data_IF_899313295641
#
_entry.id   IF_899313295641
#
_cell.length_a   1.000
_cell.length_b   1.000
_cell.length_c   1.000
_cell.angle_alpha   90.00
_cell.angle_beta   90.00
_cell.angle_gamma   90.00
#
_symmetry.space_group_name_H-M   'P 1'
#
loop_
_entity.id
_entity.type
_entity.pdbx_description
1 polymer ?
#
# COMPACT_ATOMS: atom_id res chain seq x y z
N UNK A 1 -5.92 -9.91 -37.74
CA UNK A 1 -5.76 -11.31 -37.30
C UNK A 1 -5.56 -11.33 -36.03
N UNK A 2 -6.14 -11.01 -34.72
CA UNK A 2 -5.98 -11.20 -33.84
C UNK A 2 -6.53 -11.51 -32.71
N UNK A 3 -6.26 -12.80 -32.01
CA UNK A 3 -6.05 -13.53 -30.80
C UNK A 3 -5.30 -13.70 -29.71
N UNK A 4 -5.64 -12.80 -27.98
CA UNK A 4 -5.34 -13.96 -27.68
C UNK A 4 -6.33 -13.51 -25.86
N UNK A 5 -6.79 -14.95 -25.84
CA UNK A 5 -7.35 -15.32 -24.33
C UNK A 5 -6.17 -15.23 -23.75
N UNK A 6 -6.20 -15.52 -22.29
CA UNK A 6 -6.97 -15.79 -21.12
C UNK A 6 -6.11 -16.04 -19.83
N UNK A 7 -6.89 -15.00 -18.90
CA UNK A 7 -6.62 -15.47 -17.49
C UNK A 7 -5.79 -17.02 -16.87
N UNK A 8 -5.09 -16.44 -16.30
CA UNK A 8 -5.16 -17.47 -14.66
C UNK A 8 -4.11 -16.73 -13.77
N UNK A 9 -5.04 -16.04 -12.70
CA UNK A 9 -4.51 -16.72 -10.96
C UNK A 9 -3.45 -16.06 -10.06
N UNK A 10 -3.35 -15.62 -8.99
CA UNK A 10 -2.18 -15.03 -8.11
C UNK A 10 -1.58 -15.27 -7.69
N UNK A 11 -0.44 -14.68 -7.15
CA UNK A 11 0.06 -15.55 -6.52
C UNK A 11 0.64 -15.16 -4.70
N UNK A 12 0.78 -16.06 -4.20
CA UNK A 12 0.81 -16.20 -2.47
C UNK A 12 2.09 -14.81 -2.21
N UNK A 13 1.36 -13.88 -1.18
CA UNK A 13 2.55 -13.04 -0.74
C UNK A 13 1.91 -13.12 0.51
N UNK A 14 3.22 -14.26 0.97
CA UNK A 14 3.12 -14.55 2.75
C UNK A 14 4.95 -14.58 3.07
N UNK A 15 5.20 -13.30 3.26
CA UNK A 15 6.29 -12.82 4.07
C UNK A 15 6.19 -12.31 5.35
N UNK A 16 6.16 -12.99 6.06
CA UNK A 16 5.85 -13.24 8.04
C UNK A 16 7.28 -12.27 8.45
N UNK A 17 6.42 -10.65 8.28
CA UNK A 17 7.45 -10.36 9.19
C UNK A 17 7.09 -10.20 10.46
N UNK A 18 8.16 -10.85 11.04
CA UNK A 18 8.18 -10.78 12.33
C UNK A 18 9.16 -10.20 13.15
N UNK A 19 9.52 -9.03 13.02
CA UNK A 19 10.34 -8.66 13.57
C UNK A 19 10.00 -8.05 15.07
N UNK A 20 9.81 -8.70 16.25
CA UNK A 20 9.88 -8.08 17.58
C UNK A 20 10.71 -7.71 17.75
N UNK A 21 10.82 -6.49 18.68
CA UNK A 21 11.34 -5.86 19.45
C UNK A 21 11.85 -6.35 20.90
N UNK A 22 12.40 -7.45 21.08
CA UNK A 22 13.09 -8.11 22.01
C UNK A 22 14.17 -8.59 22.20
N UNK A 23 15.28 -8.26 21.69
CA UNK A 23 16.40 -8.71 22.15
C UNK A 23 17.12 -7.61 21.73
N UNK A 24 17.67 -6.19 21.94
CA UNK A 24 18.08 -5.18 22.07
C UNK A 24 18.66 -5.28 23.59
N UNK A 25 17.91 -5.75 24.75
CA UNK A 25 18.33 -5.70 25.75
C UNK A 25 19.06 -6.76 26.96
N UNK A 26 19.51 -8.00 26.07
CA UNK A 26 20.41 -8.98 26.59
C UNK A 26 21.73 -9.13 26.18
N UNK A 27 21.99 -8.10 25.02
CA UNK A 27 23.39 -7.86 24.79
C UNK A 27 24.44 -6.80 24.98
N UNK A 28 23.70 -5.93 26.20
CA UNK A 28 24.32 -4.91 26.75
C UNK A 28 24.77 -5.36 28.18
N UNK A 29 24.96 -6.63 28.65
CA UNK A 29 25.17 -7.05 30.30
C UNK A 29 26.45 -8.01 30.15
N UNK A 30 27.00 -8.47 28.74
CA UNK A 30 27.59 -9.59 28.97
C UNK A 30 29.28 -8.88 28.82
N UNK A 31 29.48 -7.91 28.38
CA UNK A 31 31.00 -7.20 28.29
C UNK A 31 31.40 -6.58 29.41
N UNK A 32 31.09 -6.43 30.56
CA UNK A 32 31.39 -5.55 31.94
C UNK A 32 32.17 -6.44 32.32
N UNK A 33 31.69 -7.91 32.56
CA UNK A 33 32.09 -8.60 33.86
C UNK A 33 34.14 -9.45 33.36
N UNK A 34 34.44 -9.36 31.74
CA UNK A 34 35.87 -9.73 31.63
C UNK A 34 36.63 -9.12 31.85
N UNK A 35 36.83 -7.42 32.13
CA UNK A 35 37.96 -6.41 31.93
C UNK A 35 38.78 -6.51 33.40
N UNK A 36 37.68 -6.74 33.93
CA UNK A 36 38.25 -7.01 35.83
C UNK A 36 39.23 -7.80 35.80
N UNK A 37 39.12 -9.06 35.79
CA UNK A 37 40.56 -10.07 35.88
C UNK A 37 41.77 -9.81 35.12
N UNK A 38 41.41 -9.28 34.05
CA UNK A 38 43.20 -9.05 33.07
C UNK A 38 43.85 -8.11 34.10
N UNK A 39 43.07 -6.98 34.61
CA UNK A 39 43.65 -6.00 35.32
C UNK A 39 44.71 -6.17 36.49
N UNK A 40 43.76 -6.96 37.51
CA UNK A 40 44.32 -7.52 39.05
C UNK A 40 45.35 -8.61 38.67
N UNK A 41 45.44 -9.60 37.78
CA UNK A 41 46.79 -10.38 37.26
C UNK A 41 48.04 -9.94 37.14
N UNK A 42 48.30 -8.20 36.42
CA UNK A 42 49.37 -7.13 35.72
C UNK A 42 49.57 -6.69 37.13
N UNK A 43 48.60 -6.17 38.07
CA UNK A 43 49.55 -5.29 39.03
C UNK A 43 50.12 -6.27 40.46
N UNK A 44 49.70 -7.75 40.11
CA UNK A 44 50.54 -8.90 40.96
C UNK A 44 51.62 -8.80 40.94
N UNK A 45 51.82 -9.19 39.22
CA UNK A 45 53.51 -9.32 38.39
C UNK A 45 54.22 -7.97 38.88
N UNK A 46 53.89 -6.81 38.33
CA UNK A 46 54.11 -5.59 39.24
C UNK A 46 55.03 -5.27 40.29
N UNK A 47 54.20 -6.20 41.53
CA UNK A 47 54.71 -5.57 42.99
C UNK A 47 55.63 -6.86 43.28
N UNK A 48 55.61 -7.94 42.54
CA UNK A 48 56.31 -9.28 42.66
C UNK A 48 58.65 -8.84 41.77
N UNK A 49 57.84 -7.45 40.68
CA UNK A 49 58.36 -7.08 39.77
C UNK A 49 59.52 -5.96 40.50
N UNK A 50 58.99 -5.62 41.25
CA UNK A 50 59.81 -4.31 42.06
C UNK A 50 60.72 -4.90 43.51
N UNK A 51 59.91 -6.07 44.09
CA UNK A 51 60.78 -6.40 45.00
C UNK A 51 61.65 -7.35 44.90
N UNK A 52 61.69 -8.36 43.63
CA UNK A 52 62.60 -9.13 43.08
C UNK A 52 63.74 -8.16 42.25
N UNK A 53 63.90 -7.26 41.55
CA UNK A 53 64.79 -6.34 41.29
C UNK A 53 65.40 -5.77 42.91
N UNK A 54 64.76 -4.87 43.59
CA UNK A 54 65.25 -4.58 44.67
C UNK A 54 65.71 -5.18 45.73
N UNK A 55 65.79 -6.71 46.10
CA UNK A 55 66.23 -7.77 46.42
C UNK A 55 67.59 -8.29 45.60
N UNK A 56 67.54 -7.84 44.08
CA UNK A 56 68.68 -8.33 43.48
C UNK A 56 69.66 -7.34 43.65
N UNK A 57 69.33 -5.85 43.43
CA UNK A 57 69.80 -4.75 43.37
C UNK A 57 70.67 -4.10 44.65
N UNK A 58 70.08 -5.15 46.21
CA UNK A 58 70.71 -4.99 47.39
C UNK A 58 71.68 -6.14 47.42
N UNK A 59 71.68 -7.11 47.09
CA UNK A 59 72.76 -8.29 47.03
C UNK A 59 73.52 -7.63 46.08
N UNK A 60 73.40 -6.82 44.68
CA UNK A 60 74.78 -6.34 44.17
C UNK A 60 75.42 -5.08 45.11
N UNK A 61 74.92 -4.55 45.46
CA UNK A 61 75.25 -3.43 46.28
C UNK A 61 76.31 -3.60 47.36
N UNK A 62 75.91 -5.27 48.26
CA UNK A 62 75.93 -5.32 49.55
C UNK A 62 77.63 -6.30 48.80
N UNK A 63 77.25 -6.95 47.75
CA UNK A 63 78.50 -7.72 47.36
C UNK A 63 79.73 -6.67 46.80
N UNK A 64 79.48 -5.80 46.30
CA UNK A 64 80.43 -4.50 45.61
C UNK A 64 80.81 -3.78 46.73
N UNK A 65 80.33 -3.64 48.00
CA UNK A 65 80.72 -2.56 48.91
C UNK A 65 81.54 -3.10 49.81
N UNK A 66 81.16 -4.43 49.73
CA UNK A 66 82.40 -5.94 50.91
C UNK A 66 83.47 -5.68 49.71
N UNK A 67 83.63 -5.64 48.14
CA UNK A 67 84.51 -6.17 47.68
C UNK A 67 85.51 -4.54 47.64
N UNK A 68 84.80 -3.68 47.93
CA UNK A 68 85.30 -1.87 47.89
C UNK A 68 86.46 -1.96 48.90
N UNK A 69 85.54 -2.15 50.14
CA UNK A 69 86.41 -2.44 51.59
C UNK A 69 87.38 -3.54 51.52
N UNK A 70 87.42 -4.39 51.22
CA UNK A 70 88.66 -6.00 51.02
C UNK A 70 90.05 -4.61 50.13
N UNK A 71 89.29 -4.20 48.99
CA UNK A 71 90.69 -3.31 48.35
C UNK A 71 91.37 -2.43 48.94
N UNK A 72 90.72 -1.80 49.64
CA UNK A 72 90.58 -0.57 50.46
C UNK A 72 91.83 -0.73 51.25
N UNK A 73 91.20 -2.12 52.56
CA UNK A 73 92.03 -2.42 53.45
C UNK A 73 93.18 -3.20 53.01
N UNK A 74 92.96 -4.08 51.58
CA UNK A 74 94.33 -4.86 51.45
C UNK A 74 95.80 -3.62 50.69
N UNK A 75 94.91 -2.56 50.54
CA UNK A 75 95.89 -0.90 50.18
C UNK A 75 96.69 -0.78 51.17
N UNK A 76 96.03 -0.62 52.60
CA UNK A 76 96.57 0.03 53.48
C UNK A 76 97.12 -0.62 54.83
N UNK A 77 97.08 -1.70 54.56
CA UNK A 77 97.57 -3.21 55.17
C UNK A 77 99.16 -3.50 54.54
N UNK A 78 98.72 -3.40 52.94
CA UNK A 78 99.61 -3.66 51.91
C UNK A 78 100.98 -2.36 52.76
N UNK A 79 100.42 -1.43 52.77
CA UNK A 79 101.73 -0.08 52.64
C UNK A 79 102.07 0.13 54.34
N UNK A 80 100.88 -0.48 55.19
CA UNK A 80 101.95 -0.79 56.52
C UNK A 80 102.94 -1.71 56.39
N UNK A 81 102.89 -2.78 56.13
CA UNK A 81 103.28 -4.16 55.94
C UNK A 81 104.89 -4.10 55.70
N UNK A 82 104.99 -3.14 53.92
CA UNK A 82 105.86 -2.32 53.31
C UNK A 82 106.88 -1.20 54.19
N UNK A 83 106.09 -0.55 54.96
CA UNK A 83 106.54 0.19 56.24
C UNK A 83 107.32 -0.72 57.60
N UNK A 84 106.47 -1.79 57.70
CA UNK A 84 107.24 -2.34 58.75
C UNK A 84 108.69 -3.44 58.30
N UNK A 85 108.70 -3.68 57.12
CA UNK A 85 109.60 -4.46 56.22
C UNK A 85 110.82 -3.42 56.30
N UNK A 86 111.01 -2.17 56.46
CA UNK A 86 112.12 -0.86 56.32
C UNK A 86 112.72 -1.43 58.29
N UNK A 87 113.92 -2.11 58.01
CA UNK A 87 114.58 -2.67 59.05
C UNK A 87 115.78 -1.77 59.70
N UNK A 88 115.61 -0.90 60.63
CA UNK A 88 116.62 -0.35 60.92
C UNK A 88 117.60 -0.21 62.22
N UNK A 89 117.77 -1.50 62.53
CA UNK A 89 118.91 -2.33 63.76
C UNK A 89 119.19 -3.07 63.19
N UNK A 90 120.56 -2.76 62.94
CA UNK A 90 121.48 -4.09 62.56
C UNK A 90 121.84 -4.86 63.48
N UNK A 91 121.90 -4.82 64.46
CA UNK A 91 122.28 -5.46 65.53
C UNK A 91 121.57 -6.86 65.95
N UNK A 92 120.12 -6.86 65.52
CA UNK A 92 119.86 -8.28 65.12
C UNK A 92 119.31 -8.76 64.23
N UNK A 93 119.33 -10.59 64.43
CA UNK A 93 118.80 -10.69 63.25
C UNK A 93 117.52 -10.47 61.85
N UNK A 94 117.38 -10.75 60.45
CA UNK A 94 116.01 -9.54 59.59
C UNK A 94 115.04 -10.27 60.23
N UNK A 95 114.50 -11.74 60.39
CA UNK A 95 113.74 -12.87 60.06
C UNK A 95 113.21 -11.87 61.70
N UNK A 96 113.48 -12.89 62.89
CA UNK A 96 112.87 -11.78 63.88
C UNK A 96 112.00 -10.60 64.26
N UNK A 97 113.11 -9.53 63.38
CA UNK A 97 112.65 -8.14 63.69
C UNK A 97 111.12 -7.67 62.51
N UNK A 98 111.00 -8.36 61.68
CA UNK A 98 110.18 -7.88 60.62
C UNK A 98 109.57 -8.72 60.85
N UNK A 99 109.19 -10.37 61.91
CA UNK A 99 108.33 -11.05 62.65
C UNK A 99 107.87 -9.86 63.50
N UNK A 100 108.24 -9.45 64.21
CA UNK A 100 108.30 -8.66 65.44
C UNK A 100 107.24 -7.58 65.03
N UNK A 101 107.91 -6.53 64.15
CA UNK A 101 107.40 -5.67 63.24
C UNK A 101 105.68 -5.50 62.61
N UNK A 102 105.85 -6.86 61.99
CA UNK A 102 104.94 -7.05 61.03
C UNK A 102 103.44 -7.63 62.44
N UNK A 103 103.83 -8.46 63.00
CA UNK A 103 102.60 -8.87 64.15
C UNK A 103 101.96 -7.74 64.73
N UNK A 104 103.49 -6.69 64.77
CA UNK A 104 102.97 -4.83 66.35
C UNK A 104 101.74 -4.58 64.79
N UNK A 105 102.25 -4.20 63.87
CA UNK A 105 101.20 -3.28 63.00
C UNK A 105 100.15 -4.18 62.19
N UNK A 106 100.36 -5.56 61.87
CA UNK A 106 99.17 -6.15 61.73
C UNK A 106 98.01 -6.64 62.97
N UNK A 107 98.55 -7.51 63.05
CA UNK A 107 97.62 -8.18 64.48
C UNK A 107 97.28 -7.32 65.68
N UNK A 108 97.40 -5.99 65.78
CA UNK A 108 97.42 -5.07 67.01
C UNK A 108 96.41 -4.28 66.00
N UNK A 109 96.10 -4.43 64.93
CA UNK A 109 95.02 -3.96 64.16
C UNK A 109 93.86 -3.81 64.79
N UNK A 110 92.76 -3.12 65.12
CA UNK A 110 91.65 -2.78 64.99
C UNK A 110 90.63 -3.82 64.20
N UNK A 111 90.89 -3.36 63.34
CA UNK A 111 90.19 -4.53 62.00
C UNK A 111 90.49 -6.03 61.97
N UNK A 112 91.50 -6.44 62.67
CA UNK A 112 91.16 -7.56 62.61
C UNK A 112 90.86 -8.57 63.85
N UNK A 113 91.32 -7.82 65.30
CA UNK A 113 90.71 -8.22 66.23
C UNK A 113 89.20 -7.76 66.60
N UNK A 114 88.64 -6.37 66.27
CA UNK A 114 87.16 -6.31 65.83
C UNK A 114 86.20 -6.26 64.56
N UNK A 115 87.27 -6.57 63.44
CA UNK A 115 86.41 -6.61 62.60
C UNK A 115 86.36 -7.75 61.63
N UNK A 116 87.10 -9.03 62.76
CA UNK A 116 87.09 -10.37 61.50
C UNK A 116 87.95 -10.10 61.00
N UNK A 117 88.74 -9.74 59.67
CA UNK A 117 89.47 -9.27 58.85
C UNK A 117 90.80 -10.17 59.05
N UNK A 118 90.23 -11.20 57.93
CA UNK A 118 91.56 -12.00 57.25
C UNK A 118 92.61 -11.55 57.20
N UNK A 119 94.00 -10.98 57.04
CA UNK A 119 94.85 -10.93 56.48
C UNK A 119 96.04 -11.74 56.36
N UNK A 120 96.26 -12.67 55.08
CA UNK A 120 97.45 -13.38 55.01
C UNK A 120 98.57 -12.93 54.48
N UNK A 121 99.36 -12.68 55.33
CA UNK A 121 100.78 -11.40 55.00
C UNK A 121 101.73 -12.81 54.22
N UNK A 122 102.75 -12.44 53.52
CA UNK A 122 103.67 -13.35 52.68
C UNK A 122 104.94 -12.15 52.47
N UNK A 123 105.99 -12.54 52.75
CA UNK A 123 107.41 -11.43 52.83
C UNK A 123 108.23 -12.64 51.78
N UNK A 124 108.26 -12.10 51.20
CA UNK A 124 109.64 -12.65 50.35
C UNK A 124 111.26 -11.89 50.24
N UNK A 125 111.88 -12.63 50.76
CA UNK A 125 113.59 -11.99 50.39
C UNK A 125 113.53 -11.45 49.00
N UNK A 126 114.85 -10.66 48.60
CA UNK A 126 115.10 -10.28 47.36
C UNK A 126 115.35 -11.43 46.43
N UNK A 127 115.61 -12.78 46.64
CA UNK A 127 115.64 -13.84 45.99
C UNK A 127 114.54 -14.48 45.47
N UNK A 128 113.08 -13.75 45.83
CA UNK A 128 111.52 -14.57 45.21
C UNK A 128 111.44 -15.81 45.56
N UNK A 129 112.49 -16.61 46.42
CA UNK A 129 112.48 -18.28 47.09
C UNK A 129 112.23 -18.38 48.63
N UNK A 130 113.24 -17.62 49.19
CA UNK A 130 113.33 -17.44 50.58
C UNK A 130 112.10 -16.51 51.35
N UNK A 131 111.51 -18.02 52.05
CA UNK A 131 110.25 -17.05 52.97
C UNK A 131 110.62 -16.24 53.99
N UNK A 132 110.44 -15.12 53.82
CA UNK A 132 111.64 -14.63 55.17
C UNK A 132 110.18 -14.30 56.46
N UNK A 133 108.77 -14.38 56.32
CA UNK A 133 107.80 -14.26 57.27
C UNK A 133 106.45 -15.37 56.43
N UNK A 134 105.63 -15.86 56.71
CA UNK A 134 104.38 -16.21 56.38
C UNK A 134 103.49 -16.59 57.58
N UNK A 135 102.49 -15.26 57.97
CA UNK A 135 101.37 -15.93 58.60
C UNK A 135 100.82 -16.77 58.60
N UNK A 136 100.89 -17.67 60.30
CA UNK A 136 100.25 -18.61 60.31
C UNK A 136 101.30 -20.33 60.56
N UNK A 137 102.29 -19.97 59.54
CA UNK A 137 103.59 -20.69 59.66
C UNK A 137 104.38 -20.08 60.30
N UNK A 138 104.74 -21.61 61.39
CA UNK A 138 106.08 -21.30 62.17
C UNK A 138 107.28 -21.51 61.36
N UNK A 139 108.32 -19.97 61.13
CA UNK A 139 108.99 -20.09 60.53
C UNK A 139 110.47 -20.96 60.97
N UNK A 140 111.45 -21.88 60.28
CA UNK A 140 112.25 -22.47 60.89
C UNK A 140 113.20 -21.89 62.16
N UNK A 141 113.61 -22.46 63.00
CA UNK A 141 113.87 -21.63 64.18
C UNK A 141 115.66 -21.43 63.25
N UNK A 142 115.59 -19.51 63.25
CA UNK A 142 117.15 -19.49 62.71
C UNK A 142 118.16 -19.68 63.94
N UNK A 143 119.06 -20.22 63.74
CA UNK A 143 120.32 -20.59 64.59
C UNK A 143 120.48 -19.19 65.26
N UNK A 144 120.18 -19.65 66.46
CA UNK A 144 120.87 -18.33 67.63
C UNK A 144 122.06 -18.39 68.09
N UNK A 145 122.90 -17.47 67.56
CA UNK A 145 124.25 -17.28 67.77
C UNK A 145 125.30 -16.64 66.76
N UNK A 146 124.40 -16.24 65.09
CA UNK A 146 125.36 -16.13 64.21
C UNK A 146 126.12 -14.94 65.06
N UNK A 147 127.34 -15.25 63.97
CA UNK A 147 128.52 -13.81 64.11
C UNK A 147 127.93 -12.82 63.72
N UNK A 148 128.94 -11.56 64.12
CA UNK A 148 128.00 -10.17 63.69
C UNK A 148 128.36 -10.37 62.36
N UNK A 149 129.57 -11.11 61.52
CA UNK A 149 129.77 -11.18 60.14
C UNK A 149 128.78 -11.73 58.83
N UNK A 150 128.53 -12.58 59.72
CA UNK A 150 127.26 -13.23 58.96
C UNK A 150 125.79 -13.00 58.93
N UNK A 151 125.47 -12.19 60.02
CA UNK A 151 124.32 -11.23 59.93
C UNK A 151 124.86 -10.51 58.66
N UNK A 152 125.89 -9.60 58.45
CA UNK A 152 125.28 -8.75 57.16
C UNK A 152 125.67 -9.31 55.72
N UNK A 153 125.99 -10.80 55.76
CA UNK A 153 125.94 -11.30 54.67
C UNK A 153 124.55 -11.62 54.79
N UNK A 154 123.63 -12.10 55.66
CA UNK A 154 122.22 -12.29 55.39
C UNK A 154 121.08 -11.39 55.09
N UNK A 155 121.80 -9.91 55.81
CA UNK A 155 121.37 -8.95 55.22
C UNK A 155 121.42 -8.20 53.80
N UNK A 156 121.89 -8.82 53.17
CA UNK A 156 122.39 -8.35 51.77
C UNK A 156 121.75 -9.03 50.39
N UNK A 157 121.46 -10.49 51.02
CA UNK A 157 121.17 -11.39 50.37
C UNK A 157 119.45 -11.21 50.61
N UNK A 158 118.93 -10.71 51.50
CA UNK A 158 117.76 -10.77 51.84
C UNK A 158 117.14 -9.50 51.57
N UNK A 159 117.42 -8.46 51.63
CA UNK A 159 116.99 -7.01 50.94
C UNK A 159 117.32 -6.59 49.95
N UNK A 160 116.24 -5.90 48.81
CA UNK A 160 114.88 -6.08 49.61
C UNK A 160 113.94 -7.00 49.39
N UNK A 161 113.13 -6.86 50.35
CA UNK A 161 112.33 -8.09 50.42
C UNK A 161 111.04 -7.39 49.93
N UNK A 162 109.91 -8.14 49.07
CA UNK A 162 108.77 -8.06 48.77
C UNK A 162 107.66 -8.34 49.64
N UNK A 163 106.63 -7.63 49.80
CA UNK A 163 105.37 -8.15 50.58
C UNK A 163 104.50 -8.15 49.79
N UNK A 164 103.72 -9.53 49.92
CA UNK A 164 102.25 -9.55 49.23
C UNK A 164 101.26 -9.78 50.40
N UNK A 165 100.17 -9.18 50.55
CA UNK A 165 98.91 -8.96 51.60
C UNK A 165 97.87 -9.26 51.06
N UNK A 166 97.12 -10.45 51.28
CA UNK A 166 96.04 -10.59 50.69
C UNK A 166 95.17 -10.28 51.89
N UNK A 167 93.73 -9.91 51.82
CA UNK A 167 92.82 -9.50 52.85
C UNK A 167 91.33 -9.95 52.25
N UNK A 168 90.82 -11.05 53.42
CA UNK A 168 89.91 -11.55 52.94
C UNK A 168 88.96 -11.20 54.24
N UNK A 169 87.46 -10.68 53.65
CA UNK A 169 86.42 -10.45 54.40
C UNK A 169 85.92 -11.47 54.73
N UNK A 170 85.52 -12.46 55.95
CA UNK A 170 84.30 -13.03 55.83
C UNK A 170 83.09 -12.36 55.86
N UNK A 171 81.78 -13.23 55.65
CA UNK A 171 80.46 -12.53 55.34
C UNK A 171 80.09 -12.48 56.81
N UNK A 172 80.90 -13.76 57.27
CA UNK A 172 79.97 -13.59 59.32
C UNK A 172 80.74 -12.59 60.22
N UNK A 173 82.04 -11.71 59.15
CA UNK A 173 82.93 -10.91 59.77
C UNK A 173 81.30 -9.88 60.36
N UNK A 174 81.62 -8.86 61.65
CA UNK A 174 81.24 -8.06 62.03
C UNK A 174 80.52 -6.56 61.14
N UNK A 175 81.87 -6.39 60.42
CA UNK A 175 81.69 -5.39 59.56
C UNK A 175 80.43 -5.54 58.11
N UNK A 176 81.00 -7.25 57.78
CA UNK A 176 80.11 -7.23 56.52
C UNK A 176 78.28 -7.45 57.06
N UNK A 177 78.30 -7.86 58.35
CA UNK A 177 76.97 -7.66 59.22
C UNK A 177 76.55 -6.14 59.56
N UNK A 178 77.19 -5.20 59.51
CA UNK A 178 76.50 -3.66 59.74
C UNK A 178 76.37 -3.36 58.02
N UNK A 179 77.28 -3.96 57.30
CA UNK A 179 77.28 -3.19 56.22
C UNK A 179 75.73 -4.01 55.46
N UNK A 180 75.47 -5.15 55.59
CA UNK A 180 74.59 -5.62 55.14
C UNK A 180 73.07 -5.14 56.22
N UNK A 181 73.18 -4.79 57.36
CA UNK A 181 72.48 -4.21 58.03
C UNK A 181 71.28 -2.76 57.62
N UNK A 182 72.44 -2.19 57.23
CA UNK A 182 72.27 -0.30 56.29
C UNK A 182 71.58 -1.13 54.93
N UNK A 183 72.62 -1.40 54.45
CA UNK A 183 71.72 -1.70 52.99
C UNK A 183 70.03 -2.24 53.24
N UNK A 184 70.07 -3.25 53.99
CA UNK A 184 68.29 -3.75 54.46
C UNK A 184 67.44 -2.76 55.26
N UNK A 185 68.37 -2.20 56.12
CA UNK A 185 67.11 -1.06 56.80
C UNK A 185 66.80 0.04 55.32
N UNK A 186 67.97 0.53 54.33
CA UNK A 186 67.42 1.27 53.33
C UNK A 186 66.63 0.87 53.09
N UNK A 187 66.37 -0.40 52.32
CA UNK A 187 65.68 -1.22 50.87
C UNK A 187 64.13 -1.43 51.87
N UNK A 188 64.14 -1.66 53.19
CA UNK A 188 62.59 -1.81 54.05
C UNK A 188 61.96 -0.26 54.16
N UNK A 189 63.10 0.85 54.39
CA UNK A 189 62.10 1.83 54.44
C UNK A 189 61.69 2.13 52.82
N UNK A 190 62.50 2.06 51.40
CA UNK A 190 62.08 2.24 50.86
C UNK A 190 61.21 1.21 49.84
N UNK A 191 60.90 0.17 50.64
CA UNK A 191 60.03 -0.79 50.50
C UNK A 191 58.37 -0.34 51.31
N UNK A 192 58.39 0.16 52.31
CA UNK A 192 57.55 0.31 53.21
C UNK A 192 56.64 1.86 52.54
N UNK A 193 57.93 2.82 51.51
CA UNK A 193 57.40 4.31 51.06
C UNK A 193 56.86 3.75 49.42
N UNK A 194 57.55 2.53 49.26
CA UNK A 194 56.88 2.35 47.82
C UNK A 194 55.03 1.84 48.20
N UNK A 195 54.97 0.68 48.99
CA UNK A 195 53.73 0.09 49.81
C UNK A 195 52.63 1.31 49.88
N UNK A 196 53.31 2.46 50.82
CA UNK A 196 52.33 3.63 51.29
C UNK A 196 51.37 4.01 50.12
N UNK A 197 52.85 4.53 49.13
CA UNK A 197 52.46 5.25 47.65
C UNK A 197 51.06 4.34 46.95
N UNK A 198 50.91 2.97 46.87
CA UNK A 198 50.42 2.08 46.00
C UNK A 198 49.20 1.85 47.06
N UNK A 199 48.80 1.65 48.69
CA UNK A 199 47.48 1.81 49.01
C UNK A 199 46.90 2.92 49.10
N UNK A 200 47.50 4.09 48.76
CA UNK A 200 46.90 5.50 48.77
C UNK A 200 46.14 5.28 47.67
N UNK A 201 46.56 5.09 46.30
CA UNK A 201 46.04 5.05 44.98
C UNK A 201 45.01 3.80 44.98
N UNK A 202 45.01 2.97 45.82
CA UNK A 202 43.75 1.72 45.77
C UNK A 202 42.80 2.41 46.29
N UNK A 203 42.78 3.43 47.56
CA UNK A 203 41.99 3.88 48.49
C UNK A 203 41.07 5.02 47.60
N UNK A 204 42.04 5.83 46.24
CA UNK A 204 41.41 6.68 45.40
C UNK A 204 40.04 5.98 44.97
N UNK A 205 40.93 5.08 44.34
CA UNK A 205 40.05 4.48 43.13
C UNK A 205 38.99 3.72 43.45
N UNK A 206 38.91 3.20 44.74
CA UNK A 206 37.71 2.49 45.61
C UNK A 206 36.89 3.56 45.81
N UNK A 207 37.13 4.90 46.23
CA UNK A 207 36.27 6.09 46.12
C UNK A 207 35.56 6.55 45.11
N UNK A 208 36.49 6.27 43.94
CA UNK A 208 35.65 6.99 42.93
C UNK A 208 34.60 5.83 42.25
N UNK A 209 34.93 4.36 42.57
CA UNK A 209 34.19 3.61 42.33
C UNK A 209 32.87 3.97 43.23
N UNK A 210 32.79 4.32 44.34
CA UNK A 210 32.11 4.15 44.99
C UNK A 210 30.69 5.67 44.60
N UNK A 211 31.41 6.99 44.51
CA UNK A 211 30.89 7.96 44.01
C UNK A 211 30.33 7.67 42.35
N UNK A 212 31.18 6.69 41.57
CA UNK A 212 30.12 6.59 40.52
C UNK A 212 28.77 5.77 40.63
N UNK A 213 29.24 4.59 41.70
CA UNK A 213 27.78 3.94 42.04
C UNK A 213 27.02 5.02 43.07
N UNK A 214 27.12 5.91 43.63
CA UNK A 214 25.58 6.25 44.25
C UNK A 214 25.53 7.32 43.44
N UNK A 215 26.25 8.14 42.26
CA UNK A 215 25.87 8.66 41.28
C UNK A 215 24.51 7.93 39.92
N UNK A 216 24.76 6.79 40.23
CA UNK A 216 24.17 5.86 39.31
C UNK A 216 22.95 5.79 39.43
N UNK A 217 22.70 5.65 41.45
CA UNK A 217 21.87 5.08 42.23
C UNK A 217 20.48 6.53 41.91
N UNK A 218 21.41 7.87 42.79
CA UNK A 218 20.47 8.98 42.15
C UNK A 218 20.03 9.75 41.18
N UNK A 219 20.55 8.70 39.49
CA UNK A 219 20.05 8.92 38.24
C UNK A 219 18.89 8.03 38.47
N UNK A 220 18.68 6.74 39.25
CA UNK A 220 18.06 5.82 39.06
C UNK A 220 16.18 6.25 39.96
N UNK A 221 16.58 7.08 41.11
CA UNK A 221 15.95 7.37 41.77
C UNK A 221 14.86 8.58 41.24
N UNK A 222 15.66 9.40 40.14
CA UNK A 222 15.37 10.82 39.54
C UNK A 222 14.60 9.72 38.04
N UNK A 223 15.09 9.01 37.28
CA UNK A 223 14.14 8.14 36.41
C UNK A 223 12.81 7.80 36.71
N UNK A 224 13.20 7.18 38.44
CA UNK A 224 11.71 6.44 38.87
C UNK A 224 10.51 7.48 39.21
N UNK A 225 11.21 8.39 39.82
CA UNK A 225 10.31 9.91 39.74
C UNK A 225 9.67 10.30 38.70
N UNK A 226 10.51 10.56 37.44
CA UNK A 226 9.86 11.39 36.51
C UNK A 226 8.84 9.91 35.81
N UNK A 227 9.16 8.98 35.81
CA UNK A 227 8.28 7.60 35.68
C UNK A 227 6.85 7.42 36.30
N UNK A 228 6.91 8.00 37.70
CA UNK A 228 5.21 7.84 38.10
C UNK A 228 4.68 9.22 37.66
N UNK A 229 5.30 10.52 37.58
CA UNK A 229 5.16 11.64 37.42
C UNK A 229 4.43 11.31 36.17
N UNK A 230 5.15 10.84 34.74
CA UNK A 230 3.97 10.23 33.42
C UNK A 230 3.31 9.56 33.74
N UNK A 231 3.31 8.53 34.25
CA UNK A 231 2.22 7.95 34.57
C UNK A 231 1.06 8.55 35.11
N UNK A 232 1.39 9.31 36.24
CA UNK A 232 -0.01 10.06 36.38
C UNK A 232 -0.30 11.27 35.72
N UNK A 233 0.41 11.85 34.59
CA UNK A 233 -0.19 12.62 33.38
C UNK A 233 -0.73 11.78 32.82
N UNK A 234 -0.16 10.68 32.27
CA UNK A 234 -0.79 9.55 31.04
C UNK A 234 -2.67 9.33 31.64
N UNK A 235 -2.58 8.59 33.29
CA UNK A 235 -3.81 8.68 33.69
C UNK A 235 -4.86 9.62 34.27
N UNK A 236 -4.60 10.56 33.99
CA UNK A 236 -4.94 11.99 33.44
C UNK A 236 -5.74 12.40 32.05
N UNK A 237 -4.86 12.34 30.98
CA UNK A 237 -5.05 12.67 29.83
C UNK A 237 -6.43 11.15 28.93
N UNK A 238 -5.99 10.35 29.11
CA UNK A 238 -6.68 8.86 29.02
C UNK A 238 -7.74 9.12 29.22
N UNK A 239 -8.72 9.08 30.38
CA UNK A 239 -10.20 9.75 30.46
C UNK A 239 -10.32 10.55 29.20
N UNK A 240 -10.05 11.84 29.19
CA UNK A 240 -10.28 13.26 28.52
C UNK A 240 -10.08 12.84 27.00
N UNK A 241 -9.25 11.44 26.65
CA UNK A 241 -8.83 11.30 25.17
C UNK A 241 -10.23 10.54 24.86
N UNK A 242 -10.83 9.72 26.09
CA UNK A 242 -11.99 8.65 25.57
C UNK A 242 -13.45 9.98 25.65
N UNK A 243 -13.68 10.81 26.14
CA UNK A 243 -14.49 11.75 26.28
C UNK A 243 -14.51 12.35 24.99
N UNK A 244 -13.71 12.55 24.47
CA UNK A 244 -13.26 13.58 23.40
C UNK A 244 -13.66 12.48 21.97
N UNK A 245 -13.25 11.14 22.24
CA UNK A 245 -13.52 10.50 21.50
C UNK A 245 -15.01 9.80 21.20
N UNK A 246 -15.47 9.82 22.68
CA UNK A 246 -16.87 9.43 22.71
C UNK A 246 -17.95 10.80 21.77
N UNK A 247 -17.46 12.23 22.22
CA UNK A 247 -18.17 13.04 21.36
C UNK A 247 -18.19 13.41 19.78
N UNK A 248 -16.91 12.76 19.21
CA UNK A 248 -16.19 13.15 18.14
C UNK A 248 -17.41 11.83 17.61
N UNK A 249 -17.73 10.44 17.91
CA UNK A 249 -18.30 9.21 17.28
C UNK A 249 -19.83 10.31 17.60
N UNK A 250 -20.38 10.94 18.51
CA UNK A 250 -21.80 11.49 18.54
C UNK A 250 -22.06 12.41 17.55
N UNK A 251 -20.93 13.04 17.03
CA UNK A 251 -20.83 14.37 16.04
C UNK A 251 -20.83 13.59 14.60
N UNK A 252 -20.04 12.33 14.23
CA UNK A 252 -20.09 11.79 13.09
C UNK A 252 -21.73 10.94 12.76
N UNK A 253 -22.28 10.63 13.78
CA UNK A 253 -23.15 9.77 13.74
C UNK A 253 -24.96 10.93 13.43
N UNK A 254 -24.64 12.18 13.92
CA UNK A 254 -25.45 13.54 13.80
C UNK A 254 -25.14 13.57 12.30
N UNK A 255 -23.70 14.10 12.04
CA UNK A 255 -23.56 14.15 10.37
C UNK A 255 -23.99 13.38 9.25
N UNK A 256 -23.95 11.96 9.68
CA UNK A 256 -24.65 10.39 8.96
C UNK A 256 -26.06 11.32 8.92
N UNK A 257 -26.93 11.08 9.66
CA UNK A 257 -28.17 11.30 10.28
C UNK A 257 -28.77 12.52 9.33
N UNK A 258 -27.84 13.78 9.49
CA UNK A 258 -27.91 14.98 8.82
C UNK A 258 -27.95 14.95 7.12
N UNK A 259 -27.42 14.29 6.76
CA UNK A 259 -26.63 13.81 5.63
C UNK A 259 -27.76 12.55 4.43
N UNK A 260 -28.44 12.01 5.52
CA UNK A 260 -29.84 11.19 5.45
C UNK A 260 -30.48 11.84 4.89
N UNK A 261 -31.31 12.91 5.75
CA UNK A 261 -31.91 13.85 5.93
C UNK A 261 -32.23 14.80 4.25
N UNK A 262 -30.96 15.04 4.47
CA UNK A 262 -30.29 16.01 2.79
C UNK A 262 -31.21 14.87 1.84
N UNK A 263 -30.71 13.89 1.80
CA UNK A 263 -31.28 13.00 0.61
C UNK A 263 -32.53 12.82 0.44
N UNK A 264 -32.96 12.64 1.66
CA UNK A 264 -34.64 12.70 1.63
C UNK A 264 -35.58 13.62 1.34
N UNK A 265 -34.72 14.52 2.08
CA UNK A 265 -35.18 16.36 1.27
C UNK A 265 -35.16 16.83 -0.44
N UNK A 266 -33.96 15.75 -1.00
CA UNK A 266 -34.03 16.20 -1.83
C UNK A 266 -34.53 15.44 -3.10
N UNK A 267 -34.61 14.09 -2.41
CA UNK A 267 -35.67 12.92 -3.39
C UNK A 267 -36.51 13.78 -2.91
N UNK A 268 -37.55 14.20 -2.05
CA UNK A 268 -38.81 14.87 -2.04
C UNK A 268 -39.00 16.09 -3.03
N UNK A 269 -37.52 16.98 -2.97
CA UNK A 269 -37.94 18.20 -4.14
C UNK A 269 -37.87 17.62 -5.47
N UNK A 270 -37.18 16.79 -5.55
CA UNK A 270 -37.15 16.07 -6.79
C UNK A 270 -38.35 15.88 -7.62
N UNK A 271 -39.28 14.77 -6.33
CA UNK A 271 -40.87 14.35 -6.61
C UNK A 271 -41.88 15.10 -6.99
N UNK A 272 -41.42 16.38 -5.93
CA UNK A 272 -42.48 17.45 -6.41
C UNK A 272 -41.97 17.95 -7.56
N UNK A 273 -40.79 18.77 -8.10
CA UNK A 273 -40.84 19.07 -8.70
C UNK A 273 -41.34 18.32 -10.22
N UNK A 274 -41.48 17.12 -9.90
CA UNK A 274 -41.69 16.08 -11.25
C UNK A 274 -43.44 15.91 -11.36
N UNK A 275 -43.57 16.51 -10.40
CA UNK A 275 -44.84 16.46 -9.66
C UNK A 275 -45.50 17.72 -10.66
N UNK A 276 -45.16 18.95 -10.29
CA UNK A 276 -44.96 20.19 -10.96
C UNK A 276 -45.07 20.46 -12.46
N UNK A 277 -44.07 19.48 -13.07
CA UNK A 277 -43.38 19.09 -14.55
C UNK A 277 -44.70 18.47 -15.13
N UNK A 278 -44.81 17.65 -14.22
CA UNK A 278 -46.56 17.00 -14.96
C UNK A 278 -47.66 18.13 -15.08
N UNK A 279 -47.63 18.30 -14.09
CA UNK A 279 -49.21 19.59 -13.82
C UNK A 279 -49.00 20.16 -14.95
N UNK A 280 -47.66 21.04 -15.72
CA UNK A 280 -47.45 21.56 -16.76
C UNK A 280 -47.77 21.23 -17.40
N UNK A 281 -47.12 19.98 -17.89
CA UNK A 281 -47.24 19.17 -19.09
C UNK A 281 -48.94 19.29 -19.04
N UNK A 282 -49.75 19.03 -18.55
CA UNK A 282 -51.21 18.25 -18.14
C UNK A 282 -51.76 19.74 -18.92
N UNK A 283 -51.46 20.91 -18.25
CA UNK A 283 -52.20 22.23 -18.68
C UNK A 283 -51.71 22.17 -20.08
N UNK A 284 -50.38 22.00 -20.21
CA UNK A 284 -50.08 22.38 -22.02
C UNK A 284 -51.19 21.62 -23.05
N UNK A 285 -51.70 20.10 -22.64
CA UNK A 285 -52.31 19.25 -23.29
C UNK A 285 -53.69 19.95 -22.93
N UNK A 286 -54.30 20.31 -21.98
CA UNK A 286 -55.64 21.01 -22.00
C UNK A 286 -55.63 21.89 -22.56
N UNK A 287 -54.75 23.13 -22.42
CA UNK A 287 -54.71 23.96 -23.63
C UNK A 287 -54.90 23.48 -25.00
N UNK A 288 -53.96 22.49 -25.52
CA UNK A 288 -54.33 21.99 -26.84
C UNK A 288 -55.56 21.36 -26.87
N UNK A 289 -56.04 21.14 -26.47
CA UNK A 289 -57.33 20.62 -26.64
C UNK A 289 -58.56 21.23 -26.42
N UNK A 290 -58.74 22.41 -25.80
CA UNK A 290 -59.10 23.57 -25.81
C UNK A 290 -59.05 24.81 -26.97
N UNK A 291 -58.06 24.42 -27.85
CA UNK A 291 -57.42 25.29 -29.14
C UNK A 291 -58.38 24.03 -29.98
N UNK A 292 -58.07 23.20 -29.96
CA UNK A 292 -58.27 21.59 -30.94
C UNK A 292 -59.83 21.91 -30.98
N UNK A 293 -60.98 21.91 -29.64
CA UNK A 293 -62.49 22.33 -29.62
C UNK A 293 -62.86 23.63 -30.04
N UNK A 294 -62.02 24.69 -29.72
CA UNK A 294 -62.53 25.49 -30.52
C UNK A 294 -62.16 26.10 -31.92
N UNK A 295 -61.60 25.35 -32.48
CA UNK A 295 -61.37 25.04 -34.30
C UNK A 295 -62.32 24.40 -34.13
N UNK A 296 -62.42 23.22 -33.95
CA UNK A 296 -63.88 22.35 -34.24
C UNK A 296 -65.06 22.73 -34.02
N UNK A 297 -65.45 23.44 -32.98
CA UNK A 297 -66.88 24.47 -33.01
C UNK A 297 -66.69 25.19 -33.70
N UNK A 298 -65.60 26.00 -34.45
CA UNK A 298 -65.47 27.13 -35.52
C UNK A 298 -66.18 26.28 -36.71
N UNK A 299 -65.67 25.07 -37.33
CA UNK A 299 -65.85 24.46 -37.91
C UNK A 299 -67.29 23.94 -38.20
N UNK A 300 -67.98 23.48 -37.12
CA UNK A 300 -69.15 22.57 -36.94
C UNK A 300 -70.07 24.30 -37.55
N UNK A 301 -69.58 25.76 -36.74
CA UNK A 301 -70.71 26.69 -37.31
C UNK A 301 -70.50 26.84 -38.37
N UNK A 302 -69.11 26.83 -39.00
CA UNK A 302 -69.06 26.94 -40.47
C UNK A 302 -70.09 25.97 -41.61
N UNK A 303 -69.80 24.41 -41.03
CA UNK A 303 -70.70 23.45 -41.23
C UNK A 303 -72.12 23.59 -41.12
N UNK A 304 -72.96 24.01 -40.18
CA UNK A 304 -73.93 24.38 -39.78
C UNK A 304 -74.51 25.73 -40.89
N UNK A 305 -73.61 27.10 -41.05
CA UNK A 305 -73.79 27.65 -41.80
C UNK A 305 -74.03 27.40 -43.52
N UNK A 306 -73.13 26.36 -43.81
CA UNK A 306 -73.44 25.67 -44.93
C UNK A 306 -74.67 24.88 -45.48
N UNK A 307 -75.06 24.04 -44.06
CA UNK A 307 -76.33 23.13 -43.81
C UNK A 307 -77.49 23.94 -44.38
N UNK A 308 -77.70 25.06 -43.31
CA UNK A 308 -78.41 26.47 -43.54
C UNK A 308 -78.91 26.85 -45.27
N UNK A 309 -77.49 27.08 -45.79
CA UNK A 309 -77.77 27.35 -47.46
C UNK A 309 -78.34 26.47 -48.28
N UNK A 310 -77.56 25.01 -47.90
CA UNK A 310 -78.37 23.50 -48.62
C UNK A 310 -79.52 23.71 -48.28
N UNK A 311 -80.29 23.65 -47.37
CA UNK A 311 -81.52 24.12 -46.81
C UNK A 311 -82.13 24.55 -47.47
N UNK A 312 -81.98 25.82 -47.56
CA UNK A 312 -82.52 27.04 -48.23
C UNK A 312 -82.57 26.87 -49.61
N UNK A 313 -81.44 26.17 -50.15
CA UNK A 313 -81.23 25.69 -52.06
C UNK A 313 -82.11 24.36 -52.17
N UNK A 314 -82.74 23.35 -50.88
CA UNK A 314 -83.33 22.37 -50.97
C UNK A 314 -85.01 22.97 -51.19
N UNK A 315 -85.03 23.72 -50.78
CA UNK A 315 -86.04 24.33 -50.15
C UNK A 315 -86.70 25.35 -51.59
N UNK A 316 -85.67 25.71 -52.42
CA UNK A 316 -86.09 26.39 -53.37
C UNK A 316 -86.21 25.31 -54.67
N UNK A 317 -85.69 23.96 -54.76
CA UNK A 317 -85.54 23.05 -55.71
C UNK A 317 -86.44 22.35 -55.58
N UNK A 318 -87.04 22.05 -54.17
CA UNK A 318 -88.25 21.30 -54.12
C UNK A 318 -90.05 21.95 -54.75
N UNK A 319 -89.70 23.27 -54.28
CA UNK A 319 -90.97 24.17 -55.19
C UNK A 319 -90.74 23.66 -56.40
N UNK A 320 -89.75 23.96 -56.60
CA UNK A 320 -89.48 23.56 -58.60
C UNK A 320 -90.01 22.37 -59.29
N UNK A 321 -89.71 21.08 -58.51
CA UNK A 321 -89.88 19.37 -58.52
C UNK A 321 -91.55 19.09 -58.22
N UNK A 322 -92.17 19.90 -57.60
CA UNK A 322 -94.14 19.70 -57.04
C UNK A 322 -94.34 20.43 -58.30
N UNK A 323 -93.75 21.43 -59.28
CA UNK A 323 -94.52 21.83 -60.78
C UNK A 323 -94.23 20.89 -61.71
N UNK A 324 -93.00 20.15 -61.73
CA UNK A 324 -92.70 19.36 -62.95
C UNK A 324 -93.51 17.95 -63.05
N UNK A 325 -93.71 17.56 -61.79
CA UNK A 325 -94.48 15.91 -61.24
C UNK A 325 -95.73 16.44 -61.82
N UNK A 326 -96.72 17.33 -61.42
CA UNK A 326 -97.74 17.45 -61.55
C UNK A 326 -98.19 17.68 -63.24
N UNK A 327 -97.45 18.33 -64.26
CA UNK A 327 -96.98 18.76 -65.26
C UNK A 327 -97.26 16.34 -65.99
N UNK A 328 -96.28 15.93 -65.38
CA UNK A 328 -95.69 14.75 -66.36
C UNK A 328 -97.25 13.80 -66.02
N UNK A 329 -98.11 14.08 -64.76
CA UNK A 329 -99.38 13.19 -64.79
C UNK A 329 -100.35 13.29 -65.54
N UNK A 330 -100.67 15.07 -65.67
CA UNK A 330 -101.26 15.39 -66.96
C UNK A 330 -100.86 14.91 -68.22
N UNK A 331 -99.88 14.73 -68.96
CA UNK A 331 -99.53 14.34 -70.20
C UNK A 331 -99.81 12.69 -70.28
N UNK A 332 -99.93 12.05 -69.69
CA UNK A 332 -99.82 10.66 -69.40
C UNK A 332 -101.24 10.36 -69.43
N UNK A 333 -102.21 10.96 -68.72
CA UNK A 333 -103.68 11.38 -68.88
C UNK A 333 -104.19 11.78 -70.54
N UNK A 334 -103.45 12.40 -70.54
CA UNK A 334 -103.91 12.48 -72.21
C UNK A 334 -103.94 11.92 -72.99
N UNK A 335 -102.78 11.35 -73.41
CA UNK A 335 -101.90 9.66 -74.09
C UNK A 335 -102.94 8.88 -74.02
N UNK A 336 -102.82 8.59 -72.75
CA UNK A 336 -104.17 7.05 -72.49
C UNK A 336 -105.33 7.50 -73.21
N UNK A 337 -106.22 8.80 -73.01
CA UNK A 337 -107.60 8.56 -73.83
C UNK A 337 -107.09 8.85 -75.12
N UNK A 338 -106.25 9.23 -75.70
CA UNK A 338 -106.28 9.06 -77.29
C UNK A 338 -106.05 7.68 -77.61
N UNK A 339 -105.20 6.58 -76.96
CA UNK A 339 -104.94 5.59 -77.20
C UNK A 339 -106.32 4.45 -77.23
N UNK A 340 -106.94 4.80 -75.96
CA UNK A 340 -108.63 4.25 -75.57
C UNK A 340 -108.87 4.33 -76.76
N UNK A 341 -109.59 5.69 -77.52
CA UNK A 341 -110.65 6.27 -78.70
C UNK A 341 -109.68 5.42 -80.04
N UNK A 342 -108.62 5.43 -80.27
CA UNK A 342 -107.99 5.44 -81.65
C UNK A 342 -107.86 4.17 -81.81
N UNK A 343 -107.58 2.63 -81.07
CA UNK A 343 -107.71 1.85 -80.90
C UNK A 343 -107.85 0.49 -80.56
N UNK A 344 -109.42 0.77 -81.04
CA UNK A 344 -110.26 -0.59 -80.95
C UNK A 344 -109.81 -1.86 -80.47
N UNK A 345 -109.45 -2.66 -81.41
CA UNK A 345 -109.28 -3.59 -81.62
C UNK A 345 -107.89 -3.95 -80.77
N UNK A 346 -107.26 -3.40 -79.97
CA UNK A 346 -106.47 -3.71 -78.95
C UNK A 346 -106.81 -3.33 -77.97
N UNK A 347 -105.84 -3.79 -76.69
CA UNK A 347 -105.45 -3.45 -75.32
C UNK A 347 -104.12 -3.32 -74.95
N UNK A 348 -104.33 -1.96 -74.34
CA UNK A 348 -103.14 -1.27 -74.11
C UNK A 348 -103.44 -1.18 -72.34
N UNK A 349 -102.10 -1.39 -71.91
CA UNK A 349 -101.54 -1.51 -70.08
C UNK A 349 -101.50 -0.04 -69.98
N UNK A 350 -101.91 0.25 -68.57
CA UNK A 350 -101.51 1.40 -67.86
C UNK A 350 -100.06 1.97 -68.05
N UNK A 351 -98.90 0.75 -67.66
CA UNK A 351 -97.88 0.77 -67.53
C UNK A 351 -97.49 1.01 -69.48
N UNK A 352 -98.00 0.95 -70.56
CA UNK A 352 -97.24 0.55 -71.90
C UNK A 352 -97.77 2.14 -72.03
N UNK A 353 -98.95 2.86 -71.48
CA UNK A 353 -99.02 4.36 -71.91
C UNK A 353 -98.03 5.10 -70.80
N UNK A 354 -97.58 4.66 -69.69
CA UNK A 354 -96.50 5.54 -68.99
C UNK A 354 -95.42 5.23 -69.79
N UNK A 355 -94.80 4.20 -70.52
CA UNK A 355 -93.94 4.26 -71.20
C UNK A 355 -93.86 4.87 -72.38
N UNK A 356 -94.48 4.96 -72.96
CA UNK A 356 -94.73 5.57 -74.24
C UNK A 356 -94.60 7.23 -73.72
N UNK A 357 -95.35 7.48 -72.83
CA UNK A 357 -94.80 8.90 -72.92
C UNK A 357 -93.73 9.46 -72.32
N UNK A 358 -93.37 8.33 -71.62
CA UNK A 358 -91.80 8.25 -71.14
C UNK A 358 -90.53 8.35 -71.97
N UNK A 359 -90.77 8.13 -73.46
CA UNK A 359 -90.17 7.88 -74.55
C UNK A 359 -89.74 9.55 -74.64
N UNK A 360 -88.32 9.89 -74.53
CA UNK A 360 -87.93 11.25 -74.51
C UNK A 360 -88.16 11.97 -75.89
N UNK A 361 -87.97 11.31 -76.66
CA UNK A 361 -87.80 11.43 -78.29
C UNK A 361 -89.42 11.51 -78.82
N UNK A 362 -89.50 12.27 -79.78
CA UNK A 362 -91.04 12.29 -80.06
C UNK A 362 -91.15 12.05 -81.29
N UNK A 363 -90.10 11.40 -82.50
CA UNK A 363 -89.81 10.82 -83.08
C UNK A 363 -89.85 8.95 -82.72
N UNK A 364 -89.63 8.53 -81.92
CA UNK A 364 -89.53 7.42 -81.37
C UNK A 364 -91.09 6.69 -80.44
N UNK A 365 -91.90 8.35 -80.27
CA UNK A 365 -93.23 8.16 -79.55
C UNK A 365 -94.54 7.52 -81.17
N UNK A 366 -93.86 8.49 -81.60
CA UNK A 366 -94.81 8.63 -83.18
C UNK A 366 -94.35 7.21 -83.85
N UNK A 367 -93.17 6.36 -84.07
CA UNK A 367 -92.80 5.22 -84.58
C UNK A 367 -93.61 4.30 -83.66
N UNK A 368 -93.74 4.64 -82.74
CA UNK A 368 -93.77 3.23 -81.29
C UNK A 368 -95.49 3.51 -81.69
N UNK A 369 -95.86 4.48 -81.65
CA UNK A 369 -97.67 4.47 -82.26
C UNK A 369 -98.18 4.07 -83.45
N UNK A 370 -96.97 4.48 -84.52
CA UNK A 370 -97.56 3.57 -86.04
C UNK A 370 -97.28 1.96 -85.82
N UNK A 371 -96.19 2.02 -84.71
CA UNK A 371 -96.24 0.01 -84.73
C UNK A 371 -97.67 -0.28 -83.59
N UNK A 372 -97.96 0.13 -83.35
CA UNK A 372 -99.01 0.06 -82.33
C UNK A 372 -100.56 -0.38 -83.13
N UNK A 373 -100.63 0.69 -84.44
CA UNK A 373 -101.27 1.17 -85.48
C UNK A 373 -101.42 0.00 -86.78
N UNK A 374 -99.92 -0.27 -86.66
CA UNK A 374 -99.97 -1.66 -87.53
C UNK A 374 -100.47 -3.29 -86.93
N UNK A 375 -100.13 -3.12 -85.97
CA UNK A 375 -100.78 -4.23 -84.86
C UNK A 375 -102.19 -4.42 -84.77
N UNK A 376 -102.90 -3.50 -84.74
CA UNK A 376 -104.35 -3.38 -84.83
C UNK A 376 -104.92 -3.57 -85.98
N UNK A 377 -104.00 -2.85 -87.36
CA UNK A 377 -105.15 -3.34 -88.63
C UNK A 377 -104.63 -4.60 -89.15
N UNK A 378 -103.16 -4.52 -89.07
CA UNK A 378 -102.54 -5.63 -90.45
C UNK A 378 -102.17 -6.98 -89.28
N UNK A 379 -103.11 -7.55 -88.60
CA UNK A 379 -102.94 -8.44 -87.75
C UNK A 379 -102.08 -9.90 -87.76
N UNK A 380 -102.71 -10.15 -89.30
CA UNK A 380 -101.74 -11.40 -89.76
C UNK A 380 -100.78 -10.89 -90.83
N UNK A 381 -100.24 -10.14 -91.29
CA UNK A 381 -98.78 -9.59 -91.67
C UNK A 381 -97.73 -8.97 -91.46
N UNK A 382 -97.71 -9.05 -89.57
CA UNK A 382 -96.86 -8.48 -89.02
C UNK A 382 -95.08 -9.02 -89.15
N UNK A 383 -94.59 -8.93 -90.00
CA UNK A 383 -93.38 -9.52 -90.17
C UNK A 383 -92.53 -9.76 -90.11
N UNK A 384 -92.65 -9.27 -88.38
CA UNK A 384 -91.48 -9.67 -87.19
C UNK A 384 -91.93 -9.98 -85.84
N UNK A 385 -92.36 -11.20 -85.72
CA UNK A 385 -93.01 -11.47 -84.28
C UNK A 385 -91.56 -12.80 -84.29
N UNK A 386 -91.03 -12.20 -83.10
CA UNK A 386 -90.39 -12.79 -82.26
C UNK A 386 -90.40 -12.88 -80.94
N UNK A 387 -90.85 -14.59 -80.28
CA UNK A 387 -91.17 -14.88 -79.15
C UNK A 387 -89.71 -14.86 -78.20
N UNK A 388 -90.44 -14.15 -76.91
CA UNK A 388 -89.28 -13.44 -75.93
C UNK A 388 -89.15 -15.39 -75.44
N UNK A 389 -87.63 -15.46 -75.00
CA UNK A 389 -86.89 -16.46 -74.45
C UNK A 389 -86.23 -15.94 -73.46
N UNK A 390 -86.57 -16.52 -72.57
CA UNK A 390 -86.38 -16.89 -70.85
C UNK A 390 -87.31 -16.34 -70.07
N UNK A 391 -88.73 -16.35 -70.08
CA UNK A 391 -89.73 -15.82 -69.44
C UNK A 391 -90.97 -17.39 -69.34
N UNK A 392 -91.10 -17.46 -67.86
CA UNK A 392 -91.89 -18.58 -67.41
C UNK A 392 -92.65 -19.42 -68.57
N UNK A 393 -92.80 -20.43 -68.97
CA UNK A 393 -93.30 -21.28 -69.81
C UNK A 393 -95.07 -20.93 -70.34
N UNK A 394 -95.90 -20.51 -68.95
CA UNK A 394 -97.08 -19.90 -69.26
C UNK A 394 -97.49 -18.50 -69.54
N UNK A 395 -96.10 -17.74 -70.09
CA UNK A 395 -95.95 -16.50 -70.79
C UNK A 395 -95.51 -16.44 -71.73
N UNK A 396 -96.72 -16.11 -73.20
CA UNK A 396 -96.53 -16.51 -74.48
C UNK A 396 -96.63 -14.82 -74.82
N UNK A 397 -95.40 -13.87 -74.38
CA UNK A 397 -95.33 -12.41 -75.14
C UNK A 397 -94.24 -12.50 -76.57
N UNK A 398 -94.47 -11.39 -77.40
CA UNK A 398 -94.46 -11.49 -78.62
C UNK A 398 -93.60 -10.38 -78.11
N UNK A 399 -92.52 -9.87 -78.93
CA UNK A 399 -91.26 -9.13 -79.33
C UNK A 399 -92.07 -8.00 -80.81
N UNK A 400 -92.26 -6.68 -80.88
CA UNK A 400 -92.42 -6.44 -82.16
C UNK A 400 -91.19 -4.70 -81.83
N UNK A 401 -89.92 -4.72 -82.90
CA UNK A 401 -89.07 -3.99 -82.60
C UNK A 401 -89.56 -2.74 -83.54
N UNK A 402 -89.58 -1.59 -82.93
CA UNK A 402 -89.82 -0.01 -83.69
C UNK A 402 -88.39 0.55 -83.97
N UNK A 403 -88.35 1.26 -84.82
CA UNK A 403 -87.01 2.51 -84.62
C UNK A 403 -85.50 2.05 -84.32
N UNK A 404 -85.80 0.75 -84.90
CA UNK A 404 -84.32 0.28 -84.42
C UNK A 404 -84.15 0.04 -82.95
N UNK A 405 -84.41 0.97 -82.24
CA UNK A 405 -83.43 0.44 -80.89
C UNK A 405 -85.13 0.62 -79.99
N UNK A 406 -86.89 0.64 -79.96
CA UNK A 406 -87.76 0.36 -79.74
C UNK A 406 -88.27 -1.01 -79.49
N UNK A 407 -88.85 -1.61 -78.67
CA UNK A 407 -89.04 -3.02 -78.44
C UNK A 407 -90.41 -2.81 -78.12
N UNK A 408 -91.85 -3.20 -78.72
CA UNK A 408 -93.15 -3.37 -77.78
C UNK A 408 -93.32 -4.78 -77.38
N UNK A 409 -93.41 -4.90 -75.99
CA UNK A 409 -94.06 -6.29 -75.39
C UNK A 409 -95.54 -6.52 -75.64
N UNK A 410 -95.71 -7.39 -76.61
CA UNK A 410 -97.39 -7.67 -76.54
C UNK A 410 -97.62 -9.13 -76.16
N UNK A 411 -98.95 -9.20 -75.61
CA UNK A 411 -99.62 -10.66 -75.77
C UNK A 411 -100.69 -10.79 -76.39
N UNK A 412 -101.46 -11.87 -76.88
CA UNK A 412 -102.85 -12.17 -77.25
C UNK A 412 -103.78 -11.83 -76.47
N UNK A 413 -104.69 -10.95 -76.21
CA UNK A 413 -105.81 -10.53 -75.50
C UNK A 413 -106.46 -11.23 -74.82
N UNK A 414 -107.19 -10.63 -73.66
CA UNK A 414 -108.32 -11.80 -72.91
C UNK A 414 -109.33 -11.42 -73.71
N UNK A 415 -109.77 -9.86 -74.07
CA UNK A 415 -111.26 -9.66 -74.85
C UNK A 415 -111.08 -8.84 -76.44
N UNK A 416 -109.74 -8.35 -76.21
CA UNK A 416 -109.11 -7.83 -77.92
C UNK A 416 -108.00 -9.14 -78.34
N UNK A 417 -107.83 -9.04 -79.74
CA UNK A 417 -107.18 -9.34 -80.76
C UNK A 417 -105.59 -9.56 -79.71
N UNK A 418 -105.16 -8.22 -79.59
CA UNK A 418 -103.56 -8.46 -78.76
C UNK A 418 -103.82 -7.40 -77.58
N UNK A 419 -102.65 -7.49 -76.41
CA UNK A 419 -102.90 -7.12 -75.37
C UNK A 419 -101.24 -5.74 -75.46
N UNK A 420 -101.16 -4.68 -75.50
CA UNK A 420 -99.59 -4.29 -75.55
C UNK A 420 -99.75 -4.41 -73.93
N UNK A 421 -98.59 -4.83 -72.88
CA UNK A 421 -98.36 -4.84 -71.76
C UNK A 421 -97.08 -3.35 -71.72
N UNK A 422 -96.14 -3.43 -72.43
CA UNK A 422 -94.87 -2.40 -72.34
C UNK A 422 -94.36 -1.83 -73.60
N UNK A 423 -93.90 -0.62 -73.41
CA UNK A 423 -92.99 -0.69 -74.65
C UNK A 423 -91.59 0.49 -73.92
N UNK A 424 -90.37 -0.45 -74.72
CA UNK A 424 -89.18 -0.44 -74.09
C UNK A 424 -88.30 0.03 -75.40
N UNK A 425 -86.82 1.00 -74.48
CA UNK A 425 -86.03 0.75 -75.33
C UNK A 425 -85.14 -0.10 -75.08
N UNK A 426 -84.11 -0.54 -75.55
CA UNK A 426 -83.03 -1.42 -75.86
C UNK A 426 -82.22 -1.15 -74.60
N UNK A 427 -81.84 -0.12 -73.86
CA UNK A 427 -81.42 -0.31 -72.61
C UNK A 427 -82.23 -0.55 -71.65
N UNK A 428 -83.77 -0.18 -71.78
CA UNK A 428 -84.31 -1.02 -70.93
C UNK A 428 -84.73 -2.62 -70.74
N UNK A 429 -84.13 -3.05 -71.74
CA UNK A 429 -84.81 -4.18 -72.08
C UNK A 429 -84.81 -5.36 -70.94
N UNK A 430 -83.59 -5.11 -70.08
CA UNK A 430 -83.53 -6.00 -69.04
C UNK A 430 -84.21 -5.79 -67.62
N UNK A 431 -84.69 -4.75 -67.70
CA UNK A 431 -85.74 -4.63 -66.92
C UNK A 431 -86.96 -4.59 -67.10
N UNK A 432 -87.49 -4.79 -68.55
CA UNK A 432 -88.55 -4.93 -68.98
C UNK A 432 -88.81 -6.89 -68.78
N UNK A 433 -87.97 -7.32 -68.98
CA UNK A 433 -87.86 -8.81 -69.03
C UNK A 433 -87.98 -9.00 -67.51
N UNK A 434 -87.30 -8.04 -66.81
CA UNK A 434 -87.73 -8.69 -65.40
C UNK A 434 -89.09 -8.09 -65.04
N UNK A 435 -89.73 -7.41 -65.06
CA UNK A 435 -91.27 -7.10 -65.25
C UNK A 435 -92.01 -8.07 -65.66
N UNK A 436 -91.61 -8.77 -67.32
CA UNK A 436 -92.85 -9.55 -67.65
C UNK A 436 -92.76 -10.80 -66.92
N UNK A 437 -91.68 -11.19 -66.14
CA UNK A 437 -91.40 -12.55 -65.52
C UNK A 437 -92.35 -12.62 -64.06
N UNK A 438 -92.16 -11.64 -63.38
CA UNK A 438 -92.75 -10.96 -62.63
C UNK A 438 -94.22 -10.73 -62.41
N UNK A 439 -95.46 -11.05 -63.57
CA UNK A 439 -96.45 -10.73 -63.86
C UNK A 439 -97.44 -12.19 -63.63
N UNK A 440 -98.20 -12.56 -62.65
CA UNK A 440 -98.74 -13.54 -62.51
C UNK A 440 -99.49 -14.14 -63.11
N UNK A 441 -99.67 -15.38 -63.09
CA UNK A 441 -100.59 -16.49 -64.20
C UNK A 441 -101.59 -15.78 -64.18
N UNK A 442 -102.84 -15.48 -63.80
CA UNK A 442 -104.13 -14.95 -63.80
C UNK A 442 -104.09 -14.01 -64.73
N UNK A 443 -103.04 -13.19 -65.43
CA UNK A 443 -102.83 -12.38 -66.56
C UNK A 443 -102.76 -12.82 -68.13
N UNK A 444 -102.55 -14.17 -67.75
CA UNK A 444 -101.94 -14.52 -69.08
C UNK A 444 -103.04 -16.16 -69.52
N UNK A 445 -103.94 -16.16 -68.92
CA UNK A 445 -104.91 -17.44 -68.52
C UNK A 445 -105.78 -17.03 -69.36
#
# INVERSE_FOLDING_TARGET
MDAPAANSAPSANSAKSKNGPSDLSARAGENVENDGTAKTTADRFGTFFVVSIGLLALFASYFGSIRLVEIALEREIQARVENAIVVTHFNRPVIPQVKERIDRSVRNSRWIKFGGLRVSTLVLARDGVTWLYVDGHGTPPTPEGLAPTDMIGEWLNYLPATAEVSVTLPHTAPISNAILFVFTAVFLRFAYLANQHQSGQESERLEEALRVRDQAARRTEEIEFELAATRMRLSEIVPIEREHGEEIDALQQERENLQRKLIDLAAREESLRGEADSATELASEVRTLEDLLEEATGDLDARDGEIGRLEQSLRKASKASDRAENAKVKAVELMARRFRTLYKTIEIDDRAITDISSLGDESLRLKAEESVKRLAEEADNVAVRRKVGGLPGYVQVFELGFAGKGRIYYTRGKSKRFRILLVGAKNSQPTDLEYLSRLPKSEFS
#
